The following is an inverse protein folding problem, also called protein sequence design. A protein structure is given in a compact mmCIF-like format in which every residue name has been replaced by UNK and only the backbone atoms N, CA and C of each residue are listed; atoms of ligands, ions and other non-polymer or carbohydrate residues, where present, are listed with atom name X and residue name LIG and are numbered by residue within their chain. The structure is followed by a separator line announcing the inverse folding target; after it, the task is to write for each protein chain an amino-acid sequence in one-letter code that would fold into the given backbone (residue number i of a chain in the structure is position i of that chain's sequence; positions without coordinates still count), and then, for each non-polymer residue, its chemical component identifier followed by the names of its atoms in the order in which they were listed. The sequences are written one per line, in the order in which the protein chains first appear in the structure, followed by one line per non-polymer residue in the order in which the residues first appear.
data_IF_879758913207
#
_entry.id   IF_879758913207
#
_cell.length_a   1.000
_cell.length_b   1.000
_cell.length_c   1.000
_cell.angle_alpha   90.00
_cell.angle_beta   90.00
_cell.angle_gamma   90.00
#
_symmetry.space_group_name_H-M   'P 1'
#
loop_
_entity.id
_entity.type
_entity.pdbx_description
1 polymer ?
#
# COMPACT_ATOMS: atom_id res chain seq x y z
N UNK A 1 -4.01 -12.49 21.64
CA UNK A 1 -3.60 -13.72 21.06
C UNK A 1 -4.06 -12.93 18.88
N UNK A 2 -3.21 -13.53 17.63
CA UNK A 2 -3.34 -13.20 16.36
C UNK A 2 -3.09 -14.20 15.43
N UNK A 3 -4.90 -15.03 15.56
CA UNK A 3 -4.88 -16.27 14.85
C UNK A 3 -4.02 -15.73 12.99
N UNK A 4 -4.82 -14.74 12.93
CA UNK A 4 -4.79 -14.35 11.20
C UNK A 4 -3.09 -14.09 10.77
N UNK A 5 -2.65 -13.44 11.86
CA UNK A 5 -0.79 -13.07 12.02
C UNK A 5 -0.24 -14.17 11.62
N UNK A 6 -0.27 -15.22 12.64
CA UNK A 6 0.56 -16.76 12.11
C UNK A 6 0.10 -17.84 11.19
N UNK A 7 -1.20 -17.34 10.97
CA UNK A 7 -1.84 -18.53 9.58
C UNK A 7 -1.15 -18.12 7.92
N UNK A 8 -0.94 -16.81 8.38
CA UNK A 8 -0.68 -15.56 7.04
C UNK A 8 0.87 -16.56 6.32
N UNK A 9 2.14 -16.81 7.28
CA UNK A 9 2.91 -17.01 6.90
C UNK A 9 3.56 -18.93 6.55
N UNK A 10 2.01 -19.30 7.15
CA UNK A 10 2.07 -21.11 6.21
C UNK A 10 1.26 -21.02 5.00
N UNK A 11 0.49 -20.11 5.11
CA UNK A 11 -0.33 -19.87 3.90
C UNK A 11 0.65 -19.41 2.13
N UNK A 12 1.61 -18.45 2.93
CA UNK A 12 2.54 -18.13 1.75
C UNK A 12 3.95 -18.85 1.60
N UNK A 13 4.11 -19.69 2.59
CA UNK A 13 4.91 -21.67 2.38
C UNK A 13 4.26 -22.15 1.62
N UNK A 14 2.71 -23.01 1.66
CA UNK A 14 2.31 -23.09 0.76
C UNK A 14 2.34 -22.80 -0.55
N UNK A 15 1.89 -21.36 -0.98
CA UNK A 15 2.33 -20.86 -2.11
C UNK A 15 3.46 -21.10 -2.91
N UNK A 16 4.42 -20.76 -1.85
CA UNK A 16 5.89 -21.13 -2.73
C UNK A 16 6.29 -22.57 -3.02
N UNK A 17 5.49 -23.44 -1.65
CA UNK A 17 5.35 -24.84 -2.28
C UNK A 17 5.05 -25.21 -3.93
N UNK A 18 3.51 -24.65 -4.05
CA UNK A 18 2.65 -25.14 -5.09
C UNK A 18 3.68 -24.84 -6.51
N UNK A 19 4.04 -23.63 -6.41
CA UNK A 19 5.27 -22.61 -7.21
C UNK A 19 6.32 -24.02 -7.53
N UNK A 20 6.93 -24.14 -6.17
CA UNK A 20 8.26 -24.92 -6.51
C UNK A 20 8.01 -26.33 -7.30
N UNK A 21 6.41 -26.61 -6.78
CA UNK A 21 5.93 -28.49 -6.90
C UNK A 21 4.84 -28.52 -7.85
N UNK A 22 4.53 -27.93 -8.72
CA UNK A 22 2.77 -27.70 -9.14
C UNK A 22 2.24 -29.37 -9.38
N UNK A 23 1.38 -29.86 -8.98
CA UNK A 23 0.79 -30.46 -8.97
C UNK A 23 -0.63 -30.58 -8.68
N UNK A 24 -1.61 -31.66 -9.20
CA UNK A 24 -2.94 -31.79 -8.81
C UNK A 24 -3.63 -32.58 -7.66
N UNK A 25 -2.26 -33.00 -7.13
CA UNK A 25 -2.46 -34.51 -5.97
C UNK A 25 -2.89 -33.41 -4.70
N UNK A 26 -2.89 -31.82 -4.48
CA UNK A 26 -2.80 -31.48 -3.47
C UNK A 26 -4.34 -31.28 -3.21
N UNK A 27 -5.31 -31.59 -4.25
CA UNK A 27 -6.53 -31.46 -3.68
C UNK A 27 -6.98 -32.25 -2.82
N UNK A 28 -6.91 -33.84 -2.53
CA UNK A 28 -7.08 -34.32 -2.14
C UNK A 28 -6.71 -34.50 -0.06
N UNK A 29 -5.44 -34.48 0.21
CA UNK A 29 -4.94 -33.80 1.22
C UNK A 29 -5.74 -32.81 1.41
N UNK A 30 -5.32 -31.55 0.21
CA UNK A 30 -6.23 -29.70 1.34
C UNK A 30 -7.22 -30.38 2.15
N UNK A 31 -8.27 -31.21 1.45
CA UNK A 31 -9.51 -31.65 1.73
C UNK A 31 -9.65 -32.45 3.12
N UNK A 32 -8.48 -33.57 2.61
CA UNK A 32 -8.53 -34.10 4.34
C UNK A 32 -8.12 -33.87 5.21
N UNK A 33 -6.76 -33.46 5.18
CA UNK A 33 -6.48 -32.30 6.74
C UNK A 33 -7.08 -31.08 7.02
N UNK A 34 -8.00 -30.57 6.07
CA UNK A 34 -8.95 -29.13 6.66
C UNK A 34 -10.33 -29.64 7.60
N UNK A 35 -10.78 -30.73 6.74
CA UNK A 35 -11.76 -31.55 7.55
C UNK A 35 -11.07 -32.12 9.08
N UNK A 36 -10.41 -32.97 8.77
CA UNK A 36 -9.93 -33.75 10.09
C UNK A 36 -9.54 -32.23 11.38
N UNK A 37 -8.89 -31.17 10.54
CA UNK A 37 -9.05 -29.80 11.27
C UNK A 37 -10.12 -29.54 12.45
N UNK A 38 -11.04 -29.26 11.11
CA UNK A 38 -12.65 -28.70 11.81
C UNK A 38 -12.75 -30.18 12.77
N UNK A 39 -12.97 -31.40 12.44
CA UNK A 39 -13.09 -32.44 13.53
C UNK A 39 -12.71 -32.34 14.35
N UNK A 40 -10.82 -31.98 14.91
CA UNK A 40 -10.47 -31.89 15.70
C UNK A 40 -10.36 -30.69 17.05
N UNK A 41 -10.48 -29.52 16.08
CA UNK A 41 -11.06 -28.16 16.74
C UNK A 41 -12.70 -28.31 17.61
N UNK A 42 -13.43 -29.00 17.24
CA UNK A 42 -14.90 -28.94 17.74
C UNK A 42 -14.31 -30.12 18.90
N UNK A 43 -13.91 -31.07 18.87
CA UNK A 43 -13.44 -32.42 19.98
C UNK A 43 -12.73 -32.08 21.21
N UNK A 44 -11.54 -30.73 20.46
CA UNK A 44 -10.30 -30.25 21.86
C UNK A 44 -9.62 -29.36 20.59
N UNK A 45 -9.21 -28.02 22.11
CA UNK A 45 -8.19 -26.92 21.89
C UNK A 45 -7.17 -27.73 22.12
N UNK A 46 -6.09 -27.95 21.37
CA UNK A 46 -4.89 -28.15 21.83
C UNK A 46 -3.72 -28.25 20.89
N UNK A 47 -2.44 -28.21 21.14
CA UNK A 47 -1.17 -27.98 20.06
C UNK A 47 -1.61 -28.99 18.92
N UNK A 48 -2.16 -29.95 18.89
CA UNK A 48 -2.86 -30.63 17.56
C UNK A 48 -3.47 -30.01 16.78
N UNK A 49 -4.38 -29.98 17.50
CA UNK A 49 -5.63 -29.12 16.32
C UNK A 49 -4.72 -27.34 15.70
N UNK A 50 -4.01 -27.03 16.57
CA UNK A 50 -3.36 -25.82 16.29
C UNK A 50 -2.49 -26.25 14.78
N UNK A 51 -1.07 -27.25 15.24
CA UNK A 51 -0.68 -27.94 13.52
C UNK A 51 -1.35 -28.11 12.66
N UNK A 52 -2.51 -28.60 12.70
CA UNK A 52 -3.66 -28.92 11.40
C UNK A 52 -3.79 -28.06 11.12
N UNK A 53 -4.31 -26.91 11.63
CA UNK A 53 -4.56 -25.79 10.88
C UNK A 53 -3.97 -24.84 10.36
N UNK A 54 -2.54 -24.95 10.79
CA UNK A 54 -1.22 -24.66 10.33
C UNK A 54 -1.16 -25.51 8.94
N UNK A 55 -0.70 -26.56 9.22
CA UNK A 55 -0.76 -27.40 7.77
C UNK A 55 -1.85 -27.60 6.52
N UNK A 56 -3.44 -27.08 7.37
CA UNK A 56 -4.04 -26.84 5.43
C UNK A 56 -3.96 -25.66 5.12
N UNK A 57 -3.28 -24.60 5.94
CA UNK A 57 -3.21 -23.00 5.13
C UNK A 57 -2.11 -23.13 4.48
N UNK A 58 -1.05 -24.68 4.83
CA UNK A 58 -0.07 -24.36 3.84
C UNK A 58 -0.46 -25.09 2.53
N UNK A 59 -1.37 -26.79 2.67
CA UNK A 59 -2.52 -27.00 1.41
C UNK A 59 -3.54 -25.84 0.61
N UNK A 60 -4.11 -25.41 1.70
CA UNK A 60 -4.37 -24.30 0.88
C UNK A 60 -3.43 -23.32 0.11
N UNK A 61 -2.32 -23.01 0.22
CA UNK A 61 -1.89 -22.00 -0.44
C UNK A 61 -0.81 -22.82 -1.60
N UNK A 62 -0.42 -24.13 -1.45
CA UNK A 62 -0.08 -24.75 -2.61
C UNK A 62 -0.95 -25.64 -3.52
N UNK A 63 -1.96 -25.80 -3.37
CA UNK A 63 -3.00 -25.93 -4.14
C UNK A 63 -3.54 -24.68 -4.64
N UNK A 64 -3.88 -23.43 -4.75
CA UNK A 64 -3.78 -22.58 -4.70
C UNK A 64 -3.25 -21.61 -6.09
N UNK A 65 -2.15 -21.91 -5.87
CA UNK A 65 -0.94 -21.51 -6.87
C UNK A 65 -0.70 -22.58 -7.72
N UNK A 66 -0.77 -24.03 -7.35
CA UNK A 66 -0.45 -24.63 -8.37
C UNK A 66 -2.04 -24.44 -9.89
N UNK A 67 -2.99 -24.64 -9.18
CA UNK A 67 -4.34 -24.13 -10.00
C UNK A 67 -4.13 -22.82 -10.71
N UNK A 68 -3.18 -22.05 -10.19
CA UNK A 68 -3.20 -20.92 -10.64
C UNK A 68 -2.58 -20.91 -11.93
N UNK A 69 -1.13 -21.89 -11.84
CA UNK A 69 -0.21 -22.18 -13.02
C UNK A 69 -1.10 -22.78 -14.05
N UNK A 70 -1.79 -23.75 -13.65
CA UNK A 70 -2.57 -24.76 -14.80
C UNK A 70 -3.57 -23.62 -15.63
N UNK A 71 -4.18 -22.66 -14.79
CA UNK A 71 -5.32 -21.61 -15.33
C UNK A 71 -4.86 -20.57 -16.25
N UNK A 72 -3.21 -19.74 -16.08
CA UNK A 72 -2.79 -18.53 -16.81
C UNK A 72 -3.26 -18.48 -18.02
N UNK A 73 -3.26 -19.70 -19.19
CA UNK A 73 -3.61 -19.57 -20.31
C UNK A 73 -4.95 -18.73 -20.43
N UNK A 74 -6.28 -19.08 -19.75
CA UNK A 74 -7.39 -18.87 -20.00
C UNK A 74 -7.85 -17.50 -19.45
N UNK A 75 -7.24 -17.09 -18.78
CA UNK A 75 -7.72 -15.61 -17.88
C UNK A 75 -8.10 -13.79 -18.92
N UNK A 76 -7.47 -13.92 -20.48
CA UNK A 76 -7.16 -13.07 -21.17
C UNK A 76 -8.52 -12.02 -21.42
N UNK A 77 -9.35 -12.72 -21.47
CA UNK A 77 -10.76 -12.70 -22.51
C UNK A 77 -11.79 -11.66 -21.78
N UNK A 78 -11.90 -11.96 -20.65
CA UNK A 78 -12.93 -10.79 -19.85
C UNK A 78 -12.79 -9.98 -19.04
N UNK A 79 -11.42 -9.38 -19.05
CA UNK A 79 -11.07 -7.76 -18.57
C UNK A 79 -10.85 -6.82 -19.55
N UNK A 80 -10.89 -7.23 -20.85
CA UNK A 80 -11.00 -6.44 -21.81
C UNK A 80 -12.39 -5.22 -21.98
N UNK A 81 -13.88 -5.39 -21.73
CA UNK A 81 -14.79 -5.06 -22.03
C UNK A 81 -14.59 -3.42 -20.84
N UNK A 82 -14.40 -3.63 -19.59
CA UNK A 82 -14.04 -2.95 -18.35
C UNK A 82 -13.33 -2.37 -18.53
N UNK A 83 -12.05 -2.61 -18.89
CA UNK A 83 -10.88 -1.64 -19.01
C UNK A 83 -10.93 -0.37 -20.05
N UNK A 84 -11.48 -1.20 -21.37
CA UNK A 84 -12.03 -0.58 -22.13
C UNK A 84 -13.23 0.37 -22.16
N UNK A 85 -13.86 0.49 -21.44
CA UNK A 85 -14.81 1.62 -20.75
C UNK A 85 -14.62 2.62 -19.93
N UNK A 86 -13.84 1.91 -19.56
CA UNK A 86 -13.05 2.69 -18.18
C UNK A 86 -12.00 3.99 -18.63
N UNK A 87 -10.87 3.26 -19.87
CA UNK A 87 -10.07 4.06 -20.29
C UNK A 87 -10.74 5.07 -21.17
N UNK A 88 -11.83 4.79 -21.63
CA UNK A 88 -12.05 5.96 -22.29
C UNK A 88 -13.10 6.52 -21.58
N UNK A 89 -13.28 6.64 -20.62
CA UNK A 89 -13.75 7.51 -19.27
C UNK A 89 -12.46 8.50 -19.16
N UNK A 90 -11.53 7.69 -18.91
CA UNK A 90 -9.94 8.53 -18.38
C UNK A 90 -9.94 9.27 -19.55
N UNK A 91 -9.94 8.77 -20.53
CA UNK A 91 -9.53 9.82 -22.05
C UNK A 91 -10.26 11.02 -22.23
N UNK A 92 -11.83 10.92 -21.70
CA UNK A 92 -12.50 12.46 -21.62
C UNK A 92 -12.20 12.83 -20.55
N UNK A 93 -11.71 12.71 -19.34
CA UNK A 93 -11.46 13.18 -18.10
C UNK A 93 -9.82 14.30 -18.84
N UNK A 94 -9.47 13.64 -18.90
CA UNK A 94 -7.82 14.19 -19.51
C UNK A 94 -8.34 15.47 -20.92
N UNK A 95 -9.08 14.94 -21.59
CA UNK A 95 -9.53 16.20 -22.41
C UNK A 95 -10.08 17.45 -21.51
N UNK A 96 -10.69 17.31 -20.44
CA UNK A 96 -11.35 18.23 -19.67
C UNK A 96 -10.22 19.10 -18.82
N UNK A 97 -9.10 18.44 -18.39
CA UNK A 97 -8.13 18.81 -17.61
C UNK A 97 -7.08 19.87 -18.80
N UNK A 98 -7.37 19.09 -20.31
CA UNK A 98 -6.60 20.15 -21.68
C UNK A 98 -7.42 21.70 -21.46
N UNK A 99 -9.22 21.22 -21.79
CA UNK A 99 -9.97 22.42 -21.98
C UNK A 99 -9.55 23.47 -20.44
N UNK A 100 -9.57 23.06 -19.74
CA UNK A 100 -8.94 23.69 -18.34
C UNK A 100 -8.03 24.51 -18.76
N UNK A 101 -7.05 24.32 -19.40
CA UNK A 101 -6.12 25.28 -19.61
C UNK A 101 -4.25 24.39 -19.44
N UNK A 102 -4.88 23.44 -18.45
CA UNK A 102 -3.69 23.23 -18.20
C UNK A 102 -2.77 22.25 -19.51
N UNK A 103 -1.36 22.48 -19.56
CA UNK A 103 -0.51 21.99 -20.91
C UNK A 103 0.89 22.06 -20.44
N UNK A 104 1.49 21.18 -21.58
CA UNK A 104 3.10 20.55 -21.11
C UNK A 104 3.21 19.28 -19.77
N UNK A 105 4.39 19.96 -19.33
CA UNK A 105 4.34 19.67 -18.00
C UNK A 105 3.14 19.13 -16.83
N UNK A 106 2.36 20.16 -17.03
CA UNK A 106 1.82 20.39 -16.09
C UNK A 106 0.24 19.60 -16.16
N UNK A 107 0.17 19.36 -17.45
CA UNK A 107 -0.80 18.47 -18.08
C UNK A 107 -0.20 17.04 -17.88
N UNK A 108 0.71 16.95 -18.28
CA UNK A 108 1.19 15.18 -17.97
C UNK A 108 1.27 14.98 -16.49
N UNK A 109 2.35 15.67 -15.70
CA UNK A 109 2.06 15.74 -14.52
C UNK A 109 0.77 14.99 -13.69
N UNK A 110 -0.05 15.78 -14.08
CA UNK A 110 -1.43 15.97 -13.22
C UNK A 110 -2.24 15.08 -13.95
N UNK A 111 -2.02 14.44 -15.30
CA UNK A 111 -2.92 13.05 -15.43
C UNK A 111 -2.10 12.52 -15.33
N UNK A 112 -1.06 12.00 -14.49
CA UNK A 112 -0.08 11.09 -14.00
C UNK A 112 -0.58 10.95 -12.93
N UNK A 113 -0.54 11.83 -11.91
CA UNK A 113 -1.09 11.91 -10.22
C UNK A 113 -2.88 11.62 -10.32
N UNK A 114 -3.69 12.32 -11.62
CA UNK A 114 -4.80 11.89 -10.98
C UNK A 114 -5.46 10.95 -11.56
N UNK A 115 -5.28 10.81 -12.91
CA UNK A 115 -6.09 9.81 -13.41
C UNK A 115 -5.04 8.31 -13.86
N UNK A 116 -3.46 8.20 -13.45
CA UNK A 116 -2.82 7.26 -13.39
C UNK A 116 -2.34 7.16 -14.88
N UNK A 117 -2.51 8.04 -15.61
CA UNK A 117 -1.80 8.21 -17.10
C UNK A 117 -0.34 8.67 -17.27
N UNK A 118 0.75 7.92 -17.20
CA UNK A 118 1.96 8.36 -16.92
C UNK A 118 3.27 8.19 -18.48
N UNK A 119 2.02 7.66 -19.43
CA UNK A 119 2.38 7.87 -21.04
C UNK A 119 3.15 8.98 -21.32
N UNK A 120 2.49 10.16 -20.77
CA UNK A 120 2.78 11.73 -21.69
C UNK A 120 3.75 12.35 -20.46
N UNK A 121 4.67 11.69 -19.82
CA UNK A 121 5.47 12.23 -18.75
C UNK A 121 6.76 11.60 -19.07
N UNK A 122 7.39 12.73 -19.53
CA UNK A 122 8.54 13.17 -20.12
C UNK A 122 9.79 12.20 -19.38
N UNK A 123 10.81 11.87 -20.12
CA UNK A 123 11.96 11.24 -19.54
C UNK A 123 12.30 11.91 -18.93
N UNK A 124 12.60 13.08 -19.06
CA UNK A 124 13.88 14.48 -17.89
C UNK A 124 12.90 13.94 -16.57
N UNK A 125 11.26 14.57 -16.57
CA UNK A 125 10.96 14.14 -15.44
C UNK A 125 11.13 13.25 -14.72
N UNK A 126 10.70 12.28 -15.28
CA UNK A 126 10.89 10.48 -14.66
C UNK A 126 12.08 10.28 -14.13
N UNK A 127 13.40 10.99 -14.78
CA UNK A 127 14.84 11.06 -14.21
C UNK A 127 15.03 11.77 -13.10
N UNK A 128 14.84 13.30 -12.87
CA UNK A 128 14.58 14.05 -11.46
C UNK A 128 13.89 13.50 -10.42
N UNK A 129 12.69 12.74 -10.52
CA UNK A 129 11.74 12.22 -9.14
C UNK A 129 12.44 11.23 -8.95
N UNK A 130 13.28 10.69 -10.13
CA UNK A 130 14.04 9.10 -9.62
C UNK A 130 15.58 9.65 -9.01
N UNK A 131 16.47 10.93 -9.16
CA UNK A 131 17.39 11.13 -8.52
C UNK A 131 17.08 11.92 -7.26
N UNK A 132 15.83 12.18 -7.01
CA UNK A 132 15.66 12.81 -5.65
C UNK A 132 15.35 11.69 -4.83
N UNK A 133 14.69 10.82 -5.04
CA UNK A 133 14.39 9.46 -4.36
C UNK A 133 12.75 9.29 -4.68
N UNK A 134 12.09 10.44 -4.97
CA UNK A 134 10.58 10.79 -5.38
C UNK A 134 9.47 9.68 -6.05
N UNK A 135 10.57 8.92 -7.03
CA UNK A 135 9.81 8.22 -7.98
C UNK A 135 8.78 7.29 -7.76
N UNK A 136 8.29 7.02 -6.09
CA UNK A 136 7.41 6.51 -5.66
C UNK A 136 5.41 7.45 -5.70
N UNK A 137 6.02 8.91 -6.00
CA UNK A 137 5.09 9.54 -6.25
C UNK A 137 4.40 9.48 -7.26
N UNK A 138 5.35 9.66 -8.43
CA UNK A 138 4.80 9.17 -9.77
C UNK A 138 3.80 7.88 -9.98
N UNK A 139 3.90 7.12 -9.41
CA UNK A 139 3.50 5.86 -9.02
C UNK A 139 2.01 6.29 -8.82
N UNK A 140 0.87 6.29 -8.81
CA UNK A 140 -0.34 5.88 -8.24
C UNK A 140 -0.34 5.12 -6.76
N UNK A 141 0.04 5.35 -5.77
CA UNK A 141 0.34 4.53 -4.48
C UNK A 141 -1.42 4.88 -3.67
N UNK A 142 -0.92 3.93 -2.71
CA UNK A 142 -1.63 3.83 -1.63
C UNK A 142 -1.65 5.57 -0.94
N UNK A 143 -1.12 6.70 -0.61
CA UNK A 143 -1.03 7.72 -0.30
C UNK A 143 -2.26 8.20 -1.36
N UNK A 144 -1.81 8.66 -2.23
CA UNK A 144 -3.25 9.01 -3.85
C UNK A 144 -4.36 8.26 -3.20
N UNK A 145 -4.49 7.01 -3.01
CA UNK A 145 -5.78 6.54 -2.58
C UNK A 145 -5.70 7.12 -0.95
N UNK A 146 -5.18 7.00 0.16
CA UNK A 146 -5.04 8.09 1.17
C UNK A 146 -5.90 9.29 1.15
N UNK A 147 -5.28 10.08 -0.17
CA UNK A 147 -5.63 11.56 -0.28
C UNK A 147 -7.19 11.93 -0.47
N UNK A 148 -7.62 10.68 -1.49
CA UNK A 148 -9.04 10.68 -2.25
C UNK A 148 -9.99 10.02 -0.61
N UNK A 149 -9.84 8.88 0.46
CA UNK A 149 -10.30 8.52 0.91
C UNK A 149 -10.75 9.89 2.00
N UNK A 150 -9.55 10.60 2.36
CA UNK A 150 -9.49 11.57 2.86
C UNK A 150 -10.52 12.86 2.56
N UNK A 151 -10.73 12.77 1.54
CA UNK A 151 -11.49 13.55 0.79
C UNK A 151 -13.12 13.10 0.96
N UNK A 152 -13.05 12.34 0.57
CA UNK A 152 -14.60 11.41 0.90
C UNK A 152 -14.99 11.38 2.09
N UNK A 153 -14.00 11.04 2.89
CA UNK A 153 -14.39 11.17 4.65
C UNK A 153 -14.55 12.47 4.95
N UNK A 154 -14.15 13.38 4.59
CA UNK A 154 -14.52 14.57 5.29
C UNK A 154 -15.86 15.30 4.52
N UNK A 155 -16.37 14.88 3.21
CA UNK A 155 -17.79 14.88 2.51
C UNK A 155 -18.87 13.83 3.35
N UNK A 156 -18.24 12.75 3.88
CA UNK A 156 -18.87 12.14 4.87
C UNK A 156 -18.98 11.94 6.29
N UNK A 157 -18.19 12.79 6.84
CA UNK A 157 -18.46 12.40 7.89
C UNK A 157 -19.04 12.83 9.05
N UNK A 158 -20.13 13.66 9.01
CA UNK A 158 -21.70 13.80 9.25
C UNK A 158 -22.31 12.27 9.40
N UNK A 159 -22.23 11.61 8.46
CA UNK A 159 -23.38 10.71 7.97
C UNK A 159 -22.37 9.88 8.57
N UNK A 160 -21.03 9.20 8.29
CA UNK A 160 -20.07 8.38 9.18
C UNK A 160 -20.75 8.21 10.91
N UNK A 161 -20.72 9.66 11.27
CA UNK A 161 -21.02 9.61 12.68
C UNK A 161 -22.21 9.53 13.11
N UNK A 162 -23.02 9.62 12.61
CA UNK A 162 -24.88 9.39 12.95
C UNK A 162 -25.37 7.57 12.34
N UNK A 163 -25.22 6.98 13.80
CA UNK A 163 -25.26 5.59 13.74
C UNK A 163 -26.46 4.86 12.19
N UNK A 164 -27.52 5.56 11.91
CA UNK A 164 -28.19 4.94 10.62
C UNK A 164 -27.78 5.26 9.42
N UNK A 165 -27.03 6.29 9.01
CA UNK A 165 -26.54 6.56 7.88
C UNK A 165 -25.03 6.07 7.62
N UNK A 166 -24.75 5.22 8.22
CA UNK A 166 -23.15 5.01 8.80
C UNK A 166 -23.34 3.28 7.60
N UNK A 167 -24.75 3.05 7.90
CA UNK A 167 -24.93 1.78 6.54
C UNK A 167 -24.73 2.00 4.96
N UNK A 168 -25.04 3.30 5.04
CA UNK A 168 -25.03 4.19 3.77
C UNK A 168 -23.78 4.39 3.14
N UNK A 169 -23.35 4.83 3.95
CA UNK A 169 -22.08 6.40 4.11
C UNK A 169 -21.01 5.39 3.65
N UNK A 170 -20.49 3.79 4.43
CA UNK A 170 -19.10 3.36 4.23
C UNK A 170 -19.08 2.26 2.85
N UNK A 171 -20.49 1.85 2.98
CA UNK A 171 -20.18 1.39 1.26
C UNK A 171 -20.19 2.32 0.19
N UNK A 172 -20.79 2.94 0.40
CA UNK A 172 -20.57 4.17 -0.91
C UNK A 172 -18.99 5.01 -0.49
N UNK A 173 -18.63 5.09 0.17
CA UNK A 173 -16.81 5.07 0.68
C UNK A 173 -16.11 3.96 -0.30
N UNK A 174 -16.45 2.82 0.17
CA UNK A 174 -15.87 2.01 -0.34
C UNK A 174 -16.34 1.68 -2.49
N UNK A 175 -17.52 2.03 -2.30
CA UNK A 175 -17.64 2.14 -3.68
C UNK A 175 -16.82 3.11 -4.41
N UNK A 176 -16.89 4.32 -3.95
CA UNK A 176 -15.71 5.40 -4.33
C UNK A 176 -14.47 5.13 -4.67
N UNK A 177 -14.14 4.45 -3.87
CA UNK A 177 -12.16 3.92 -4.18
C UNK A 177 -12.12 3.04 -5.07
N UNK A 178 -13.06 1.85 -5.04
CA UNK A 178 -12.85 0.98 -6.40
C UNK A 178 -13.53 1.30 -7.64
N UNK A 179 -14.37 2.63 -7.67
CA UNK A 179 -14.68 3.70 -8.66
C UNK A 179 -13.66 3.87 -9.07
N UNK A 180 -12.70 4.95 -8.73
CA UNK A 180 -11.42 5.21 -8.72
C UNK A 180 -10.43 4.55 -9.02
N UNK A 181 -10.27 3.53 -8.22
CA UNK A 181 -8.71 2.27 -8.86
C UNK A 181 -9.52 2.13 -10.23
N UNK A 182 -10.93 1.67 -10.53
CA UNK A 182 -11.04 1.57 -12.05
C UNK A 182 -11.15 2.18 -13.40
N UNK A 183 -11.15 3.54 -12.80
CA UNK A 183 -10.93 4.76 -13.78
C UNK A 183 -9.45 4.66 -14.19
N UNK A 184 -8.28 4.50 -13.00
CA UNK A 184 -7.14 4.72 -12.60
C UNK A 184 -6.18 3.37 -13.76
N UNK A 185 -7.26 2.39 -14.26
CA UNK A 185 -6.90 1.10 -15.23
C UNK A 185 -6.07 0.33 -14.00
N UNK A 186 -6.64 0.25 -12.39
CA UNK A 186 -6.39 -1.36 -12.07
C UNK A 186 -5.34 -1.52 -11.28
N UNK A 187 -4.38 -0.14 -11.16
CA UNK A 187 -2.75 -0.77 -10.72
C UNK A 187 -2.76 -1.27 -9.59
N UNK A 188 -2.27 -2.11 -9.34
CA UNK A 188 -1.68 -3.05 -8.32
C UNK A 188 -1.13 -2.80 -6.77
N UNK A 189 -1.02 -1.31 -7.06
CA UNK A 189 -0.50 -0.14 -6.02
C UNK A 189 -2.00 0.40 -5.42
N UNK A 190 -3.09 0.60 -6.34
CA UNK A 190 -4.40 0.92 -5.64
C UNK A 190 -5.38 -0.24 -5.45
N UNK A 191 -4.95 -1.37 -5.96
CA UNK A 191 -5.93 -2.64 -5.71
C UNK A 191 -5.53 -3.14 -4.17
N UNK A 192 -4.37 -2.80 -3.86
CA UNK A 192 -3.55 -2.83 -2.51
C UNK A 192 -4.37 -2.08 -1.40
N UNK A 193 -4.21 -0.68 -2.16
CA UNK A 193 -4.80 0.36 -1.08
C UNK A 193 -6.15 -0.45 -0.76
N UNK A 194 -7.08 0.01 -2.06
CA UNK A 194 -8.56 -0.29 -2.26
C UNK A 194 -9.19 -1.28 -1.13
N UNK A 195 -8.29 -3.08 -1.42
CA UNK A 195 -8.76 -3.57 -0.41
C UNK A 195 -8.26 -3.50 1.14
N UNK A 196 -7.28 -2.77 1.44
CA UNK A 196 -6.98 -2.22 2.73
C UNK A 196 -7.84 -1.46 3.44
N UNK A 197 -8.46 -0.42 2.35
CA UNK A 197 -9.60 0.16 2.91
C UNK A 197 -10.50 -0.06 3.22
N UNK A 198 -11.01 -0.99 2.18
CA UNK A 198 -12.49 -1.27 2.39
C UNK A 198 -12.16 -2.24 3.87
N UNK A 199 -11.55 -3.06 3.74
CA UNK A 199 -11.09 -3.52 5.39
C UNK A 199 -11.16 -2.92 6.47
N UNK A 200 -11.05 -2.01 6.78
CA UNK A 200 -11.19 -0.83 7.40
C UNK A 200 -12.23 -0.22 7.71
N UNK A 201 -13.42 -0.13 6.55
CA UNK A 201 -14.42 0.79 6.40
C UNK A 201 -15.77 -0.02 7.05
N UNK A 202 -15.35 -1.64 6.84
CA UNK A 202 -16.29 -2.73 6.91
C UNK A 202 -15.84 -3.01 8.49
N UNK A 203 -14.91 -2.82 9.34
CA UNK A 203 -14.16 -2.82 10.42
C UNK A 203 -15.02 -1.68 11.25
N UNK A 204 -15.34 -0.66 10.70
CA UNK A 204 -15.58 0.26 11.15
C UNK A 204 -17.23 0.37 11.26
N UNK A 205 -17.68 -0.47 10.37
CA UNK A 205 -19.34 -0.57 9.89
C UNK A 205 -19.65 -1.71 10.79
N UNK A 206 -18.85 -2.56 11.49
CA UNK A 206 -19.14 -3.74 12.63
C UNK A 206 -19.03 -2.84 13.47
N UNK A 207 -18.70 -2.32 13.58
CA UNK A 207 -18.68 -1.60 15.13
C UNK A 207 -17.17 -2.07 15.70
N UNK A 208 -15.85 -2.37 15.37
CA UNK A 208 -14.34 -2.81 15.50
C UNK A 208 -13.63 -1.71 14.53
N UNK A 209 -12.44 -1.66 15.68
CA UNK A 209 -11.31 -0.79 15.02
C UNK A 209 -10.07 -2.17 14.86
N UNK A 210 -10.20 -2.96 13.78
CA UNK A 210 -9.21 -3.81 12.98
C UNK A 210 -7.46 -2.90 13.60
N UNK A 211 -6.66 -4.01 13.88
CA UNK A 211 -5.73 -3.47 14.04
C UNK A 211 -4.64 -3.74 12.75
N UNK A 212 -4.30 -2.57 12.56
CA UNK A 212 -3.43 -2.63 11.44
C UNK A 212 -2.65 -3.72 10.86
N UNK A 213 -1.91 -4.33 11.35
CA UNK A 213 -1.41 -5.77 11.21
C UNK A 213 -2.52 -6.99 10.79
N UNK A 214 -3.42 -6.95 11.31
CA UNK A 214 -4.55 -7.89 11.24
C UNK A 214 -5.56 -6.79 9.60
N UNK A 215 -5.25 -6.21 9.16
CA UNK A 215 -5.62 -5.43 8.42
C UNK A 215 -4.54 -5.58 7.28
N UNK A 216 -3.39 -5.46 7.68
CA UNK A 216 -2.11 -5.98 6.34
C UNK A 216 -2.75 -7.72 6.18
N UNK A 217 -2.59 -8.77 7.18
CA UNK A 217 -2.30 -9.90 7.00
C UNK A 217 -3.52 -10.56 6.03
N UNK A 218 -4.91 -9.79 6.03
CA UNK A 218 -5.91 -10.03 5.79
C UNK A 218 -6.17 -9.80 4.51
N UNK A 219 -5.56 -8.62 3.80
CA UNK A 219 -5.71 -7.81 2.77
C UNK A 219 -4.57 -9.05 1.63
N UNK A 220 -3.22 -9.04 2.32
CA UNK A 220 -2.29 -9.81 2.01
C UNK A 220 -3.07 -11.29 1.41
N UNK A 221 -3.46 -11.70 2.55
CA UNK A 221 -4.25 -13.40 2.16
C UNK A 221 -5.14 -13.35 1.48
N UNK A 222 -6.34 -12.08 1.14
CA UNK A 222 -7.18 -12.16 0.15
C UNK A 222 -6.99 -11.81 -1.45
N UNK A 223 -5.37 -11.24 -1.32
CA UNK A 223 -5.10 -10.88 -2.77
C UNK A 223 -4.31 -12.10 -3.15
N UNK A 224 -3.15 -12.69 -2.61
CA UNK A 224 -2.89 -13.69 -2.54
C UNK A 224 -3.71 -14.70 -3.06
N UNK A 225 -5.10 -15.19 -2.13
CA UNK A 225 -5.73 -16.10 -2.33
C UNK A 225 -6.33 -15.91 -4.01
N UNK A 226 -6.85 -14.64 -4.53
CA UNK A 226 -7.29 -14.43 -5.62
C UNK A 226 -6.31 -14.34 -6.93
N UNK A 227 -5.11 -13.89 -6.45
CA UNK A 227 -4.12 -14.24 -7.41
C UNK A 227 -2.90 -14.55 -6.85
N UNK A 228 -2.08 -16.07 -7.08
CA UNK A 228 -1.06 -16.26 -6.06
C UNK A 228 0.17 -15.72 -6.75
N UNK A 229 0.27 -15.14 -7.91
CA UNK A 229 1.12 -14.80 -8.83
C UNK A 229 1.68 -13.43 -8.29
N UNK A 230 0.77 -12.70 -7.36
CA UNK A 230 1.55 -11.55 -6.89
C UNK A 230 2.35 -11.40 -5.91
N UNK A 231 2.75 -13.27 -5.45
CA UNK A 231 3.91 -13.04 -4.07
C UNK A 231 4.97 -12.89 -5.13
N UNK A 232 5.41 -13.09 -6.20
CA UNK A 232 6.69 -12.61 -6.82
C UNK A 232 6.43 -11.28 -7.50
N UNK A 233 5.58 -10.64 -7.69
CA UNK A 233 5.78 -9.07 -8.17
C UNK A 233 5.97 -8.52 -7.14
N UNK A 234 7.01 -7.64 -7.41
CA UNK A 234 7.62 -6.54 -6.79
C UNK A 234 7.03 -5.31 -6.55
N UNK A 235 6.21 -4.88 -6.92
CA UNK A 235 4.79 -3.74 -6.39
C UNK A 235 4.50 -4.73 -5.19
N UNK A 236 4.10 -5.35 -5.20
CA UNK A 236 3.11 -6.25 -3.76
C UNK A 236 3.97 -6.29 -3.00
N UNK A 237 5.68 -7.13 -3.04
CA UNK A 237 6.13 -6.86 -2.00
C UNK A 237 6.67 -5.37 -1.57
N UNK A 238 6.96 -4.77 -2.13
CA UNK A 238 7.56 -3.62 -1.28
C UNK A 238 6.19 -2.54 -0.62
N UNK A 239 5.09 -3.12 -1.53
CA UNK A 239 4.28 -2.10 -0.90
C UNK A 239 3.94 -2.82 0.64
N UNK A 240 3.62 -4.29 0.52
CA UNK A 240 3.31 -4.69 1.71
C UNK A 240 4.24 -4.60 3.20
N UNK A 241 5.71 -4.61 2.54
CA UNK A 241 6.57 -4.15 3.49
C UNK A 241 6.63 -2.93 3.99
N UNK A 242 6.70 -2.05 3.15
CA UNK A 242 6.46 -0.46 3.46
C UNK A 242 5.52 -0.36 4.96
N UNK A 243 4.15 -0.91 4.66
CA UNK A 243 3.55 -0.74 5.15
C UNK A 243 3.69 -1.54 6.65
N UNK A 244 4.40 -2.89 6.43
CA UNK A 244 4.50 -3.95 7.78
C UNK A 244 5.38 -2.97 8.31
N UNK A 245 6.57 -2.24 8.16
CA UNK A 245 7.57 -1.37 9.09
C UNK A 245 6.76 -0.02 9.65
N UNK A 246 5.82 0.30 8.29
CA UNK A 246 4.84 1.75 9.13
C UNK A 246 4.46 1.01 10.60
N UNK A 247 3.22 0.18 10.17
CA UNK A 247 3.02 -0.68 11.61
C UNK A 247 3.46 -1.06 13.00
N UNK A 248 5.12 -1.68 12.59
CA UNK A 248 5.95 -1.91 13.39
C UNK A 248 6.38 -0.81 13.80
N UNK A 249 7.57 0.44 13.35
CA UNK A 249 7.49 1.97 14.13
C UNK A 249 6.05 2.25 14.63
N UNK A 250 4.91 2.42 14.22
CA UNK A 250 3.81 2.93 14.68
C UNK A 250 3.88 3.06 16.59
N UNK A 251 3.66 1.92 17.08
CA UNK A 251 3.77 1.29 18.11
C UNK A 251 4.55 2.07 19.77
N UNK A 252 5.97 1.86 18.84
CA UNK A 252 6.69 2.49 20.12
C UNK A 252 7.03 3.98 19.91
N UNK A 253 6.97 4.44 18.95
CA UNK A 253 6.67 5.91 18.56
C UNK A 253 5.68 7.17 19.01
N UNK A 254 4.58 6.09 18.94
CA UNK A 254 3.18 6.91 18.91
C UNK A 254 3.61 7.69 20.47
N UNK A 255 3.79 6.80 21.45
CA UNK A 255 3.64 7.68 23.19
C UNK A 255 4.68 8.61 23.01
N UNK A 256 6.43 8.60 21.80
CA UNK A 256 7.08 9.96 21.98
C UNK A 256 6.53 10.55 21.73
N UNK A 257 5.98 11.17 20.84
CA UNK A 257 5.30 12.27 19.98
C UNK A 257 4.46 12.81 20.17
N UNK A 258 3.33 11.71 21.67
CA UNK A 258 2.27 12.11 21.61
C UNK A 258 2.01 13.74 22.41
N UNK A 259 3.25 14.08 23.41
CA UNK A 259 3.59 15.30 23.92
C UNK A 259 4.25 16.43 23.01
N UNK A 260 4.20 16.29 21.97
CA UNK A 260 5.02 17.36 21.52
C UNK A 260 4.30 18.14 20.77
N UNK A 261 4.18 19.53 20.68
CA UNK A 261 3.57 20.70 20.01
C UNK A 261 3.09 20.34 18.80
N UNK A 262 1.75 20.19 17.95
CA UNK A 262 1.55 20.46 16.60
C UNK A 262 2.16 20.74 15.94
N UNK A 263 2.99 21.80 15.74
CA UNK A 263 3.49 22.20 14.70
C UNK A 263 5.09 21.06 14.36
N UNK A 264 5.45 20.63 15.81
CA UNK A 264 6.76 19.41 15.95
C UNK A 264 6.43 18.24 15.25
N UNK A 265 4.77 17.86 15.67
CA UNK A 265 4.40 16.78 15.78
C UNK A 265 3.96 15.89 14.35
N UNK A 266 3.72 17.13 14.00
CA UNK A 266 2.69 16.20 12.44
C UNK A 266 3.85 16.14 11.33
N UNK A 267 5.44 17.25 11.09
CA UNK A 267 6.67 17.00 10.78
C UNK A 267 7.23 15.35 10.86
N UNK A 268 7.65 15.63 11.91
CA UNK A 268 7.65 14.42 13.21
C UNK A 268 7.49 13.11 12.74
N UNK A 269 5.97 12.90 12.59
CA UNK A 269 5.35 11.86 12.15
C UNK A 269 5.29 11.70 10.32
N UNK A 270 5.33 12.39 9.88
CA UNK A 270 5.49 11.89 8.12
C UNK A 270 6.81 11.57 8.02
N UNK A 271 7.84 12.43 8.78
CA UNK A 271 9.57 11.74 8.71
C UNK A 271 9.79 10.26 9.07
N UNK A 272 8.89 10.38 10.28
CA UNK A 272 8.95 8.70 10.76
C UNK A 272 8.25 7.71 9.97
N UNK A 273 7.26 7.88 9.28
CA UNK A 273 6.18 7.48 8.55
C UNK A 273 7.33 6.88 6.94
N UNK A 274 8.28 7.77 6.66
CA UNK A 274 8.62 7.93 5.45
C UNK A 274 10.24 7.29 5.50
N UNK A 275 10.65 7.39 6.61
CA UNK A 275 11.79 6.43 7.03
C UNK A 275 11.31 4.79 7.34
N UNK A 276 10.05 4.75 8.28
CA UNK A 276 9.63 3.33 8.47
C UNK A 276 9.75 2.78 6.75
N UNK A 277 8.78 3.25 6.42
CA UNK A 277 8.75 2.72 5.19
C UNK A 277 9.86 2.43 4.04
N UNK A 278 10.33 3.53 3.95
CA UNK A 278 12.39 3.50 2.98
C UNK A 278 12.33 2.28 3.55
N UNK A 279 13.15 2.15 4.98
CA UNK A 279 13.72 1.28 5.66
C UNK A 279 13.67 -0.28 5.72
N UNK A 280 11.93 -0.45 5.65
CA UNK A 280 11.58 -1.77 4.77
C UNK A 280 11.64 -2.08 3.83
N UNK A 281 11.29 -1.02 2.80
CA UNK A 281 11.87 -1.20 1.14
C UNK A 281 13.39 -1.46 0.80
N UNK A 282 13.98 -0.93 1.46
CA UNK A 282 15.58 -0.54 1.14
C UNK A 282 16.06 -1.73 1.01
N UNK A 283 16.04 -3.09 1.40
CA UNK A 283 16.89 -4.10 1.31
C UNK A 283 16.53 -4.88 -0.36
N UNK A 284 15.17 -5.20 -0.88
CA UNK A 284 14.39 -5.37 -1.80
C UNK A 284 14.79 -4.63 -2.57
N UNK A 285 14.83 -3.11 -2.52
CA UNK A 285 14.59 -2.09 -3.42
C UNK A 285 16.21 -2.10 -4.28
N UNK A 286 17.21 -2.25 -3.54
CA UNK A 286 18.44 -1.80 -3.30
C UNK A 286 19.01 -3.46 -4.34
N UNK A 287 18.25 -4.71 -3.61
CA UNK A 287 18.29 -5.71 -4.68
C UNK A 287 17.26 -6.28 -6.02
N UNK A 288 16.54 -5.22 -6.50
CA UNK A 288 15.73 -5.18 -7.69
C UNK A 288 16.56 -3.91 -8.94
N UNK A 289 16.07 -2.76 -7.71
CA UNK A 289 16.35 -1.88 -8.83
C UNK A 289 17.72 -1.05 -8.67
N UNK A 290 19.21 -2.03 -7.76
CA UNK A 290 20.79 -1.46 -7.61
C UNK A 290 20.94 -0.16 -7.76
N UNK A 291 19.70 0.37 -7.17
CA UNK A 291 19.85 2.28 -6.97
C UNK A 291 19.76 1.93 -5.64
N UNK A 292 19.82 3.09 -4.10
CA UNK A 292 19.27 3.69 -3.49
C UNK A 292 19.23 5.04 -2.83
N UNK A 293 17.82 5.52 -3.00
CA UNK A 293 17.63 7.33 -3.26
C UNK A 293 17.86 7.29 -1.51
N UNK A 294 19.00 7.94 -1.11
CA UNK A 294 19.53 8.60 0.33
C UNK A 294 18.46 9.81 0.98
N UNK A 295 18.31 10.85 -0.20
CA UNK A 295 17.34 11.70 0.31
C UNK A 295 15.82 11.60 0.31
N UNK A 296 15.72 10.54 0.09
CA UNK A 296 14.01 10.70 -0.37
C UNK A 296 13.01 10.38 0.84
N UNK A 297 13.35 9.86 2.15
CA UNK A 297 12.28 10.27 3.40
C UNK A 297 12.72 12.64 3.50
N UNK A 298 13.64 12.86 3.61
CA UNK A 298 13.31 13.98 3.83
C UNK A 298 13.02 14.96 2.42
N UNK A 299 13.00 14.73 1.54
CA UNK A 299 12.32 14.99 -0.19
C UNK A 299 10.86 14.73 0.09
N UNK A 300 10.27 13.60 0.42
CA UNK A 300 8.56 13.21 0.82
C UNK A 300 8.00 14.18 1.64
N UNK A 301 8.86 14.52 2.59
CA UNK A 301 8.42 15.50 3.70
C UNK A 301 7.42 16.96 2.95
N UNK A 302 8.26 17.48 2.08
CA UNK A 302 8.00 18.72 1.20
C UNK A 302 7.22 18.45 0.15
N UNK A 303 7.34 17.35 -0.82
CA UNK A 303 6.73 17.03 -1.82
C UNK A 303 5.41 16.33 -1.61
N UNK A 304 4.92 15.67 -0.47
CA UNK A 304 3.66 15.08 -0.12
C UNK A 304 2.79 15.85 0.56
N UNK A 305 2.92 17.16 0.51
CA UNK A 305 1.73 18.10 0.79
C UNK A 305 1.48 18.44 -0.55
N UNK A 306 2.75 19.24 -0.94
CA UNK A 306 2.27 19.55 -2.64
C UNK A 306 1.61 18.65 -3.28
N UNK A 307 2.01 17.69 -3.59
CA UNK A 307 1.49 16.01 -4.33
C UNK A 307 0.15 16.45 -4.06
N UNK A 308 0.11 16.37 -2.59
CA UNK A 308 -1.50 15.95 -2.09
C UNK A 308 -2.50 17.11 -2.80
N UNK A 309 -2.40 18.56 -2.13
CA UNK A 309 -2.84 19.65 -2.96
C UNK A 309 -2.80 19.52 -4.14
N UNK A 310 -2.10 19.45 -5.16
CA UNK A 310 -1.62 19.19 -6.49
C UNK A 310 -3.10 17.89 -7.17
N UNK A 311 -3.24 17.09 -6.19
CA UNK A 311 -4.20 15.78 -6.30
C UNK A 311 -5.82 16.78 -6.49
N UNK A 312 -5.79 16.92 -5.18
CA UNK A 312 -6.79 17.94 -4.52
C UNK A 312 -7.23 18.96 -5.89
N UNK A 313 -6.38 20.21 -6.34
CA UNK A 313 -6.58 20.67 -7.08
C UNK A 313 -6.35 19.83 -8.92
N UNK A 314 -6.10 18.99 -9.30
CA UNK A 314 -6.71 18.13 -10.16
C UNK A 314 -8.20 17.62 -10.27
N UNK A 315 -8.26 17.19 -9.14
CA UNK A 315 -9.96 16.20 -8.65
C UNK A 315 -10.99 17.40 -8.89
N UNK A 316 -10.07 18.76 -8.07
CA UNK A 316 -11.10 19.96 -8.61
C UNK A 316 -11.52 20.24 -9.40
N UNK A 317 -10.62 20.84 -10.50
CA UNK A 317 -10.55 20.98 -11.90
C UNK A 317 -11.46 20.00 -12.73
N UNK A 318 -11.13 18.51 -12.55
CA UNK A 318 -12.03 17.98 -12.96
C UNK A 318 -13.60 17.47 -12.67
N UNK A 319 -13.97 17.94 -11.79
CA UNK A 319 -15.45 18.04 -10.96
C UNK A 319 -15.67 19.56 -11.51
N UNK A 320 -15.28 20.63 -11.28
CA UNK A 320 -15.73 22.08 -12.11
C UNK A 320 -14.20 22.41 -12.81
N UNK A 321 -14.74 22.31 -14.11
CA UNK A 321 -14.04 23.37 -14.98
C UNK A 321 -13.56 25.12 -14.72
N UNK A 322 -13.20 25.33 -13.61
CA UNK A 322 -13.10 26.96 -13.34
C UNK A 322 -11.34 27.34 -13.33
N UNK A 323 -11.49 28.15 -14.02
CA UNK A 323 -10.03 28.68 -14.51
C UNK A 323 -8.76 29.16 -13.14
N UNK A 324 -9.88 28.95 -12.10
CA UNK A 324 -9.15 28.90 -10.55
C UNK A 324 -8.13 28.41 -9.97
N UNK A 325 -9.07 26.85 -10.19
CA UNK A 325 -8.56 25.31 -10.11
C UNK A 325 -7.47 24.80 -10.71
N UNK A 326 -7.99 24.99 -12.08
CA UNK A 326 -6.66 24.45 -13.02
C UNK A 326 -5.36 25.76 -12.38
N UNK A 327 -5.35 26.92 -12.62
CA UNK A 327 -4.38 27.52 -11.97
C UNK A 327 -3.74 27.30 -10.86
N UNK A 328 -4.84 26.60 -9.60
CA UNK A 328 -4.26 26.73 -8.47
C UNK A 328 -3.24 24.94 -8.28
N UNK A 329 -3.85 24.29 -9.74
CA UNK A 329 -3.43 22.89 -9.75
C UNK A 329 -1.46 23.11 -10.67
N UNK A 330 -2.05 24.41 -11.49
CA UNK A 330 -0.74 24.42 -12.36
C UNK A 330 0.90 25.31 -11.24
N UNK A 331 -0.07 26.10 -10.11
CA UNK A 331 1.23 26.59 -9.41
C UNK A 331 1.60 25.82 -8.13
N UNK A 332 0.59 24.37 -8.40
CA UNK A 332 1.19 23.12 -7.55
C UNK A 332 2.17 22.54 -8.50
N UNK A 333 2.56 22.20 -9.68
CA UNK A 333 3.20 21.43 -10.36
C UNK A 333 4.51 22.14 -10.53
N UNK A 334 4.27 23.88 -10.80
CA UNK A 334 5.01 24.60 -10.70
C UNK A 334 6.29 24.80 -9.29
N UNK A 335 5.38 24.47 -8.24
CA UNK A 335 6.26 24.42 -7.20
C UNK A 335 6.75 23.05 -7.02
N UNK A 336 6.42 22.09 -7.08
CA UNK A 336 6.90 20.70 -7.42
C UNK A 336 7.90 20.93 -8.09
N UNK A 337 7.98 20.56 -9.52
CA UNK A 337 9.10 20.95 -10.39
C UNK A 337 10.39 21.67 -9.68
N UNK A 338 10.05 23.17 -9.21
CA UNK A 338 11.14 24.02 -8.58
C UNK A 338 11.71 23.34 -7.15
N UNK A 339 10.55 22.78 -6.51
CA UNK A 339 11.79 22.21 -5.37
C UNK A 339 12.53 20.93 -5.79
N UNK A 340 11.92 19.84 -6.95
CA UNK A 340 13.08 19.10 -7.39
C UNK A 340 14.36 19.31 -7.99
N UNK A 341 14.08 20.42 -8.63
CA UNK A 341 15.30 21.13 -9.33
C UNK A 341 16.02 22.47 -8.07
N UNK A 342 15.57 22.47 -7.45
CA UNK A 342 16.43 22.72 -5.81
C UNK A 342 17.05 22.11 -5.58
N UNK A 343 16.29 20.73 -4.99
CA UNK A 343 16.92 20.05 -4.74
C UNK A 343 18.13 18.63 -5.04
N UNK A 344 17.94 18.91 -6.37
CA UNK A 344 19.14 18.17 -7.25
C UNK A 344 20.70 19.20 -7.49
N UNK A 345 20.05 20.33 -7.34
CA UNK A 345 21.10 21.23 -7.35
C UNK A 345 22.04 21.19 -5.77
N UNK A 346 21.28 21.02 -4.93
CA UNK A 346 21.71 21.29 -3.53
C UNK A 346 22.35 19.46 -3.43
N UNK A 347 21.72 18.32 -3.73
CA UNK A 347 22.42 17.09 -3.39
C UNK A 347 22.46 16.11 -4.82
N UNK A 348 23.57 16.54 -5.50
CA UNK A 348 23.29 16.19 -6.92
C UNK A 348 23.98 14.77 -7.04
N UNK A 349 24.12 14.29 -5.45
CA UNK A 349 24.54 12.85 -5.38
C UNK A 349 23.65 11.83 -4.69
N UNK A 350 23.03 12.45 -4.56
CA UNK A 350 21.80 12.04 -3.58
C UNK A 350 21.37 10.26 -3.80
N UNK A 351 21.88 10.03 -4.64
CA UNK A 351 21.20 8.08 -5.55
C UNK A 351 22.40 7.53 -5.69
N UNK A 352 22.77 6.62 -4.64
CA UNK A 352 23.32 5.51 -4.74
C UNK A 352 23.36 4.86 -5.41
N UNK A 353 24.18 4.29 -6.44
CA UNK A 353 24.04 3.23 -7.60
C UNK A 353 24.97 2.26 -7.47
N UNK A 354 24.58 1.40 -8.31
CA UNK A 354 25.88 -0.22 -8.36
C UNK A 354 25.51 -0.34 -7.29
N UNK A 355 24.40 -1.12 -6.88
CA UNK A 355 24.54 -2.23 -5.11
C UNK A 355 23.93 -3.48 -5.90
N UNK A 356 24.79 -4.30 -5.39
CA UNK A 356 24.20 -5.79 -5.75
C UNK A 356 24.21 -5.97 -4.50
N UNK A 357 23.40 -6.27 -3.92
CA UNK A 357 23.42 -7.59 -2.38
C UNK A 357 22.62 -8.74 -3.07
N UNK A 358 23.23 -9.69 -2.26
CA UNK A 358 23.02 -11.13 -2.95
C UNK A 358 21.26 -11.18 -1.99
N UNK A 359 21.00 -12.38 -2.93
CA UNK A 359 19.22 -12.90 -1.60
C UNK A 359 19.51 -13.03 -0.18
N UNK A 360 21.19 -13.66 -0.20
CA UNK A 360 21.19 -14.15 1.53
C UNK A 360 21.30 -13.02 2.27
N UNK A 361 22.06 -11.66 1.86
CA UNK A 361 22.62 -10.60 2.51
C UNK A 361 21.08 -10.20 2.43
N UNK A 362 20.20 -10.15 1.86
CA UNK A 362 18.62 -9.10 2.06
C UNK A 362 17.87 -9.91 3.19
N UNK A 363 18.20 -11.17 2.49
CA UNK A 363 17.41 -11.98 3.88
C UNK A 363 18.28 -11.77 5.43
N UNK A 364 19.22 -11.60 5.29
CA UNK A 364 19.60 -11.51 6.89
C UNK A 364 19.57 -10.08 7.07
N UNK A 365 19.47 -9.19 6.39
CA UNK A 365 19.07 -8.12 6.76
C UNK A 365 17.84 -7.56 7.73
N UNK A 366 17.01 -8.39 6.45
CA UNK A 366 15.67 -8.69 7.41
C UNK A 366 15.37 -9.44 8.55
N UNK A 367 15.83 -10.26 8.60
CA UNK A 367 15.91 -10.94 9.68
C UNK A 367 16.63 -10.23 11.04
N UNK A 368 17.54 -9.23 10.83
CA UNK A 368 18.31 -8.48 11.72
C UNK A 368 17.25 -7.05 12.14
N UNK A 369 16.59 -6.39 11.40
CA UNK A 369 15.93 -5.34 11.44
C UNK A 369 14.10 -6.17 12.14
N UNK A 370 14.21 -7.35 11.85
CA UNK A 370 12.88 -7.81 12.48
C UNK A 370 13.01 -7.85 14.76
N UNK A 371 13.86 -8.59 14.68
CA UNK A 371 14.77 -8.78 15.96
C UNK A 371 15.08 -7.49 16.34
N UNK A 372 15.48 -6.54 15.65
CA UNK A 372 15.31 -5.02 16.27
C UNK A 372 14.27 -4.77 16.67
N UNK A 373 13.54 -4.29 15.66
CA UNK A 373 11.71 -4.11 16.21
C UNK A 373 11.17 -4.89 17.47
N UNK A 374 11.51 -6.25 17.25
CA UNK A 374 11.08 -7.17 17.99
C UNK A 374 11.89 -6.66 20.26
N UNK A 375 13.00 -6.00 20.07
CA UNK A 375 13.39 -5.06 20.94
C UNK A 375 12.60 -4.19 21.45
N UNK A 376 12.99 -3.43 20.49
CA UNK A 376 12.21 -1.96 20.56
C UNK A 376 10.86 -2.09 21.22
N UNK A 377 9.85 -2.85 20.71
CA UNK A 377 8.63 -3.12 21.34
C UNK A 377 8.73 -3.71 22.81
N UNK A 378 9.39 -4.40 23.32
CA UNK A 378 9.43 -5.61 24.43
C UNK A 378 9.98 -4.18 25.17
N UNK A 379 11.34 -3.40 24.61
CA UNK A 379 11.34 -2.33 25.73
C UNK A 379 10.58 -1.10 25.97
N UNK A 380 9.49 -1.08 24.87
CA UNK A 380 8.55 0.18 24.70
C UNK A 380 7.39 -0.67 25.99
N UNK A 381 7.26 -1.54 25.54
CA UNK A 381 5.90 -2.49 26.76
C UNK A 381 6.50 -1.84 28.45
N UNK A 382 7.89 -2.44 28.78
CA UNK A 382 8.45 -2.60 29.94
C UNK A 382 8.39 -1.08 30.30
N UNK A 383 8.98 -0.35 29.55
CA UNK A 383 9.10 1.57 30.16
C UNK A 383 7.30 1.70 30.45
N UNK A 384 6.39 1.21 29.80
CA UNK A 384 4.95 1.41 29.71
C UNK A 384 4.35 0.98 31.47
N UNK A 385 4.73 -0.62 31.87
CA UNK A 385 4.43 -1.46 32.69
C UNK A 385 5.67 -0.41 33.90
N UNK A 386 6.39 -0.11 33.83
CA UNK A 386 7.22 1.09 35.14
C UNK A 386 6.75 2.27 35.34
N UNK A 387 6.01 3.25 34.39
CA UNK A 387 5.30 4.38 34.50
C UNK A 387 4.17 3.80 35.23
N UNK A 388 3.47 3.28 34.80
CA UNK A 388 1.87 2.32 35.29
C UNK A 388 2.28 1.84 37.20
N UNK A 389 3.64 1.12 37.49
CA UNK A 389 3.21 1.23 38.53
C UNK A 389 4.04 2.09 39.66
N UNK A 390 4.29 3.31 39.37
CA UNK A 390 4.48 4.48 40.08
C UNK A 390 3.47 5.38 40.49
N UNK A 391 2.55 5.05 39.21
CA UNK A 391 0.88 6.30 39.71
C UNK A 391 0.40 5.38 40.44
#
# INVERSE_FOLDING_TARGET
KTPLVALFPCFCTGLIIGHLFPSEFYLAPTIAVGAFALWASYKSKGFVTDLLILLSCVLIGAQRMSTSLQNMEDETASTSFIEKKFSSISEQLEARLHEAGLQGDEMSLTSALVLGKREGLNSELKTKFRQVGASHLLALSGMHLGVIYGLLCVICIRWVRFSPFRWIALPLLICGLWTYTLLTGMPASLIRASSMLSLVCLGILLFRTPPLLHTLTLSATLMLFANPSLLTDIGFQLSFLAVLFIALAYSPFHSLFHSWPILARWPAWMLLLSLSAQIGTLPLSAYYFHTLPLSGPIISLILIPITTALIYGGLFTLILPIPLFASFTSLCVQAELWVLDFWMNLFPHSLWNNLHPSPLSVMLIYIAMLAGFTRLYKMSSDIKKTHQSVE
#
